data_IF_595651032328
#
_entry.id   IF_595651032328
#
_cell.length_a   1.000
_cell.length_b   1.000
_cell.length_c   1.000
_cell.angle_alpha   90.00
_cell.angle_beta   90.00
_cell.angle_gamma   90.00
#
_symmetry.space_group_name_H-M   'P 1'
#
loop_
_entity.id
_entity.type
_entity.pdbx_description
1 polymer ?
#
# COMPACT_ATOMS: atom_id res chain seq x y z
N UNK A 1 13.94 0.75 10.85
CA UNK A 1 12.75 1.75 11.56
C UNK A 1 11.95 1.88 10.26
N UNK A 2 10.54 1.13 10.43
CA UNK A 2 9.76 1.28 8.88
C UNK A 2 8.70 2.55 9.73
N UNK A 3 8.14 3.17 8.39
CA UNK A 3 7.70 4.12 8.40
C UNK A 3 6.31 3.74 8.64
N UNK A 4 5.77 3.28 9.79
CA UNK A 4 3.94 2.91 9.54
C UNK A 4 3.47 3.95 10.04
N UNK A 5 2.81 4.50 9.11
CA UNK A 5 1.78 5.87 9.61
C UNK A 5 0.94 5.79 11.03
N UNK A 6 1.51 5.95 12.17
CA UNK A 6 1.57 5.61 13.44
C UNK A 6 1.22 4.05 14.16
N UNK A 7 1.57 3.33 13.05
CA UNK A 7 1.76 1.87 13.86
C UNK A 7 0.67 1.25 13.53
N UNK A 8 -0.58 1.70 12.76
CA UNK A 8 -1.41 1.17 11.54
C UNK A 8 -1.14 0.17 10.59
N UNK A 9 -1.75 -0.80 10.53
CA UNK A 9 -1.13 -1.45 9.13
C UNK A 9 -2.57 -1.46 8.12
N UNK A 10 -2.02 -1.42 6.76
CA UNK A 10 -3.24 -1.20 6.10
C UNK A 10 -4.19 -2.86 5.95
N UNK A 11 -5.44 -2.12 5.65
CA UNK A 11 -6.30 -4.03 5.97
C UNK A 11 -6.63 -3.96 4.24
N UNK A 12 -7.19 -2.64 3.54
CA UNK A 12 -7.55 -2.89 2.12
C UNK A 12 -6.53 -1.44 1.25
N UNK A 13 -6.33 -1.59 0.09
CA UNK A 13 -6.16 -0.34 -0.88
C UNK A 13 -6.65 -0.52 -2.12
N UNK A 14 -7.37 1.18 -2.21
CA UNK A 14 -7.83 0.58 -3.94
C UNK A 14 -6.76 1.75 -4.67
N UNK A 15 -6.94 1.53 -5.89
CA UNK A 15 -5.94 2.56 -7.13
C UNK A 15 -6.90 2.09 -8.19
N UNK A 16 -6.51 3.33 -9.07
CA UNK A 16 -7.07 3.65 -10.71
C UNK A 16 -6.14 2.46 -11.23
N UNK A 17 -5.73 1.23 -11.34
CA UNK A 17 -4.36 0.59 -12.27
C UNK A 17 -4.34 0.59 -13.69
N UNK A 18 -3.91 0.16 -14.27
CA UNK A 18 -3.58 -0.27 -16.13
C UNK A 18 -5.08 -0.39 -16.46
N UNK A 19 -5.56 -1.88 -15.62
CA UNK A 19 -6.58 -2.27 -16.46
C UNK A 19 -7.90 -2.05 -16.02
N UNK A 20 -7.92 -0.44 -15.10
CA UNK A 20 -9.13 -0.30 -14.48
C UNK A 20 -8.83 -0.30 -12.69
N UNK A 21 -10.11 -0.07 -11.62
CA UNK A 21 -10.13 -0.27 -10.42
C UNK A 21 -9.22 -1.47 -9.80
N UNK A 22 -7.92 -1.47 -9.34
CA UNK A 22 -7.41 -2.28 -8.73
C UNK A 22 -7.75 -2.41 -7.04
N UNK A 23 -7.72 -3.34 -6.10
CA UNK A 23 -7.29 -3.58 -4.91
C UNK A 23 -6.71 -4.57 -4.41
N UNK A 24 -5.89 -4.21 -3.21
CA UNK A 24 -5.53 -5.34 -2.50
C UNK A 24 -5.33 -5.31 -0.96
N UNK A 25 -5.72 -6.59 -0.48
CA UNK A 25 -6.09 -6.75 1.08
C UNK A 25 -5.24 -7.45 1.36
N UNK A 26 -5.02 -7.32 2.91
CA UNK A 26 -4.20 -8.17 3.58
C UNK A 26 -5.07 -9.42 4.34
N UNK A 27 -4.35 -10.56 3.90
CA UNK A 27 -4.70 -11.77 4.41
C UNK A 27 -3.45 -12.77 4.98
N UNK A 28 -3.87 -13.63 5.76
CA UNK A 28 -3.53 -14.51 6.54
C UNK A 28 -1.70 -13.69 7.10
N UNK A 29 -0.95 -14.35 6.31
CA UNK A 29 0.52 -13.32 6.49
C UNK A 29 0.99 -11.96 5.77
N UNK A 30 0.51 -11.38 5.02
CA UNK A 30 0.53 -10.84 3.94
C UNK A 30 0.38 -9.11 4.85
N UNK A 31 1.68 -8.46 4.59
CA UNK A 31 1.51 -7.04 5.34
C UNK A 31 1.46 -6.19 4.00
N UNK A 32 0.84 -5.03 3.75
CA UNK A 32 0.42 -4.33 2.78
C UNK A 32 1.80 -2.66 3.66
N UNK A 33 2.53 -2.28 2.73
CA UNK A 33 3.34 -0.52 3.20
C UNK A 33 2.30 0.44 2.11
N UNK A 34 1.95 1.00 2.33
CA UNK A 34 1.81 2.34 1.48
C UNK A 34 3.18 2.94 1.49
N UNK A 35 3.60 3.55 0.19
CA UNK A 35 5.06 4.62 0.03
C UNK A 35 4.08 5.65 -0.77
N UNK A 36 4.77 6.67 -0.29
CA UNK A 36 4.79 7.89 -1.00
C UNK A 36 5.80 8.59 -1.32
N UNK A 37 6.44 8.92 -2.62
CA UNK A 37 7.26 9.97 -2.89
C UNK A 37 7.27 11.23 -3.62
N UNK A 38 7.73 12.33 -3.39
CA UNK A 38 7.63 13.38 -4.49
C UNK A 38 8.70 13.70 -5.81
N UNK A 39 8.35 14.02 -6.33
CA UNK A 39 9.77 14.08 -7.21
C UNK A 39 10.13 15.89 -7.95
N UNK A 40 9.29 16.42 -7.32
CA UNK A 40 9.57 17.84 -7.79
C UNK A 40 8.70 18.63 -8.59
N UNK A 41 8.32 17.74 -9.33
CA UNK A 41 6.96 18.31 -10.22
C UNK A 41 5.64 17.34 -9.84
N UNK A 42 5.55 16.30 -9.51
CA UNK A 42 4.72 15.31 -9.44
C UNK A 42 4.86 14.46 -7.88
N UNK A 43 3.76 13.83 -7.00
CA UNK A 43 3.76 12.41 -6.14
C UNK A 43 3.73 11.01 -7.53
N UNK A 44 4.72 10.17 -6.61
CA UNK A 44 4.38 8.52 -7.35
C UNK A 44 4.16 8.07 -6.31
N UNK A 45 3.25 7.29 -6.19
CA UNK A 45 2.16 6.08 -4.36
C UNK A 45 3.08 4.81 -5.22
N UNK A 46 2.79 3.98 -4.44
CA UNK A 46 2.88 2.83 -4.51
C UNK A 46 2.89 1.42 -3.30
N UNK A 47 2.71 0.53 -3.82
CA UNK A 47 2.12 -0.30 -2.52
C UNK A 47 3.34 -1.40 -2.67
N UNK A 48 4.10 -1.56 -1.27
CA UNK A 48 5.07 -2.71 -0.88
C UNK A 48 3.83 -3.91 -0.42
N UNK A 49 4.25 -5.08 -0.95
CA UNK A 49 3.36 -6.58 -0.17
C UNK A 49 4.42 -7.19 -0.35
N UNK A 50 4.63 -7.60 0.92
CA UNK A 50 5.25 -8.46 1.84
C UNK A 50 4.62 -9.47 2.34
N UNK A 51 5.15 -11.10 2.57
CA UNK A 51 4.94 -12.14 2.89
C UNK A 51 6.16 -13.19 4.37
N UNK A 52 5.69 -12.74 5.56
CA UNK A 52 6.78 -13.44 6.32
C UNK A 52 7.91 -12.11 6.18
N UNK A 53 7.58 -10.79 6.40
CA UNK A 53 8.37 -9.77 6.35
C UNK A 53 9.43 -9.87 4.80
N UNK A 54 9.20 -10.39 3.89
CA UNK A 54 9.81 -10.13 2.43
C UNK A 54 8.64 -9.90 1.89
N UNK A 55 9.55 -8.76 1.13
CA UNK A 55 8.72 -8.25 -0.16
C UNK A 55 8.84 -9.18 -1.48
N UNK A 56 7.54 -9.47 -1.46
CA UNK A 56 7.11 -10.14 -3.00
C UNK A 56 6.33 -9.39 -4.12
N UNK A 57 6.34 -8.44 -3.83
CA UNK A 57 5.68 -7.16 -5.44
C UNK A 57 5.87 -6.14 -4.79
N UNK A 58 5.73 -5.23 -6.18
CA UNK A 58 5.69 -3.69 -5.64
C UNK A 58 4.81 -3.44 -6.81
N UNK A 59 3.06 -2.27 -6.31
CA UNK A 59 1.96 -1.92 -7.27
C UNK A 59 2.44 -0.95 -7.41
N UNK A 60 2.59 -0.21 -8.50
CA UNK A 60 2.74 1.17 -9.31
C UNK A 60 1.15 1.84 -8.94
N UNK A 61 0.51 2.79 -8.03
CA UNK A 61 -0.12 2.91 -8.08
C UNK A 61 -0.37 4.50 -7.99
N UNK A 62 -0.42 4.87 -9.24
CA UNK A 62 -0.62 6.16 -10.05
C UNK A 62 -1.21 7.12 -9.39
N UNK A 63 -2.80 6.13 -8.98
CA UNK A 63 -4.15 7.34 -7.60
C UNK A 63 -4.42 6.26 -7.19
N UNK A 64 -4.24 6.71 -5.77
CA UNK A 64 -5.02 5.93 -4.66
C UNK A 64 -6.06 6.77 -4.71
N UNK A 65 -7.32 5.60 -4.40
CA UNK A 65 -8.85 5.90 -4.49
C UNK A 65 -9.26 5.91 -2.72
N UNK A 66 -8.99 4.72 -2.47
CA UNK A 66 -9.40 4.64 -0.65
C UNK A 66 -8.11 4.14 -0.26
N UNK A 67 -8.42 4.11 1.30
CA UNK A 67 -7.20 3.23 2.05
C UNK A 67 -8.00 2.61 3.52
N UNK A 68 -8.07 1.62 3.08
CA UNK A 68 -9.15 1.00 4.72
C UNK A 68 -8.12 0.35 5.48
N UNK A 69 -7.83 1.00 6.73
CA UNK A 69 -7.36 0.58 7.95
C UNK A 69 -7.06 -0.59 8.36
N UNK A 70 -6.32 -1.39 9.44
CA UNK A 70 -6.55 -2.22 10.24
C UNK A 70 -6.88 -1.46 11.67
N UNK A 71 -7.85 -1.54 12.76
CA UNK A 71 -8.11 -1.00 13.64
C UNK A 71 -7.00 -1.48 15.19
N UNK A 72 -6.43 -0.03 15.31
CA UNK A 72 -5.46 -0.65 16.43
C UNK A 72 -5.99 -1.58 17.34
N UNK A 73 -4.70 -2.40 17.38
CA UNK A 73 -5.38 -3.40 18.73
C UNK A 73 -4.64 -2.90 19.68
#
# INVERSE_FOLDING_TARGET
MTINDNGRQVKRIWWNGANGDESLTTEGQRTLRFVGTYHGDRDEFWVEEYINNKQVAIHNCRYITSIEWAMEG
#
